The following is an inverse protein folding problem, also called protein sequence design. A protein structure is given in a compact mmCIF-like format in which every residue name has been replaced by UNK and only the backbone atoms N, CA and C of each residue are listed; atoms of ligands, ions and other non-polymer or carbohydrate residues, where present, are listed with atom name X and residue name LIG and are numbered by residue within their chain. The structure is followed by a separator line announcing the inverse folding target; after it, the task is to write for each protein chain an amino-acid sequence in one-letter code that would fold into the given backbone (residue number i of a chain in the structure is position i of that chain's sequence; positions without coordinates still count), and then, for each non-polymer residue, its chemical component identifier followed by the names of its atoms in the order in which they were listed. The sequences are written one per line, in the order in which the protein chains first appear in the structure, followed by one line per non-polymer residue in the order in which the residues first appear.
data_IF_009600297046
#
_entry.id   IF_009600297046
#
_cell.length_a   1.000
_cell.length_b   1.000
_cell.length_c   1.000
_cell.angle_alpha   90.00
_cell.angle_beta   90.00
_cell.angle_gamma   90.00
#
_symmetry.space_group_name_H-M   'P 1'
#
loop_
_entity.id
_entity.type
_entity.pdbx_description
1 polymer ?
#
# COMPACT_ATOMS: atom_id res chain seq x y z
N UNK A 1 13.59 17.91 -28.84
CA UNK A 1 13.75 16.61 -28.25
C UNK A 1 12.92 16.96 -26.89
N UNK A 2 11.41 15.99 -27.25
CA UNK A 2 10.74 16.09 -26.22
C UNK A 2 11.09 14.83 -24.97
N UNK A 3 11.64 15.87 -23.92
CA UNK A 3 12.23 15.08 -22.52
C UNK A 3 10.82 14.38 -22.24
N UNK A 4 10.73 13.23 -21.81
CA UNK A 4 10.02 12.11 -20.91
C UNK A 4 10.18 12.40 -19.69
N UNK A 5 9.43 12.82 -18.62
CA UNK A 5 9.76 12.64 -17.02
C UNK A 5 9.25 11.46 -16.78
N UNK A 6 10.44 10.49 -15.88
CA UNK A 6 9.93 9.15 -15.60
C UNK A 6 9.32 9.70 -13.78
N UNK A 7 7.88 9.33 -13.58
CA UNK A 7 8.03 9.09 -12.47
C UNK A 7 7.38 7.63 -11.97
N UNK A 8 8.34 7.11 -11.05
CA UNK A 8 7.72 6.13 -9.87
C UNK A 8 7.12 6.39 -8.70
N UNK A 9 6.42 5.89 -8.64
CA UNK A 9 5.16 6.25 -7.49
C UNK A 9 4.54 5.06 -6.72
N UNK A 10 4.47 5.21 -5.59
CA UNK A 10 3.62 3.57 -4.77
C UNK A 10 2.07 3.66 -5.35
N UNK A 11 1.59 2.10 -5.72
CA UNK A 11 0.59 2.53 -5.98
C UNK A 11 -0.73 3.07 -4.86
N UNK A 12 -0.54 3.26 -4.20
CA UNK A 12 -1.21 4.04 -3.06
C UNK A 12 -1.50 5.37 -3.68
N UNK A 13 -0.35 5.77 -4.31
CA UNK A 13 -0.52 7.08 -5.03
C UNK A 13 -1.49 7.20 -6.17
N UNK A 14 -1.69 6.23 -7.06
CA UNK A 14 -2.33 6.15 -7.96
C UNK A 14 -3.26 6.94 -8.35
N UNK A 15 -4.46 7.38 -7.46
CA UNK A 15 -5.89 8.06 -7.83
C UNK A 15 -5.72 9.54 -8.15
N UNK A 16 -4.33 10.01 -6.49
CA UNK A 16 -4.48 11.31 -6.76
C UNK A 16 -3.48 11.55 -8.03
N UNK A 17 -2.38 11.20 -8.01
CA UNK A 17 -1.58 11.28 -9.07
C UNK A 17 -1.68 11.08 -10.99
N UNK A 18 -2.66 10.29 -11.34
CA UNK A 18 -3.11 10.33 -12.60
C UNK A 18 -3.98 12.14 -12.78
N UNK A 19 -4.72 12.58 -11.83
CA UNK A 19 -5.34 13.66 -12.81
C UNK A 19 -3.79 14.86 -12.20
N UNK A 20 -2.97 14.54 -11.54
CA UNK A 20 -1.61 15.72 -10.93
C UNK A 20 -0.94 15.31 -11.94
N UNK A 21 -0.75 14.48 -12.85
CA UNK A 21 0.20 14.19 -13.76
C UNK A 21 -0.23 15.15 -14.89
N UNK A 22 -1.84 14.80 -15.16
CA UNK A 22 -2.45 15.57 -16.32
C UNK A 22 -2.40 17.14 -16.51
N UNK A 23 -2.62 17.91 -15.29
CA UNK A 23 -2.36 18.67 -14.55
C UNK A 23 -1.55 19.54 -14.78
N UNK A 24 0.27 18.80 -14.32
CA UNK A 24 1.27 19.05 -14.91
C UNK A 24 1.84 19.11 -16.54
N UNK A 25 1.35 18.31 -17.16
CA UNK A 25 1.31 18.33 -18.58
C UNK A 25 0.53 19.58 -19.59
N UNK A 26 -0.51 19.54 -18.69
CA UNK A 26 -1.51 20.92 -19.56
C UNK A 26 -0.90 22.19 -19.19
N UNK A 27 0.04 22.21 -18.66
CA UNK A 27 0.64 23.80 -17.55
C UNK A 27 2.10 23.71 -18.38
N UNK A 28 2.46 22.53 -18.47
CA UNK A 28 4.37 22.54 -18.93
C UNK A 28 4.78 22.47 -20.15
N UNK A 29 3.73 21.84 -20.88
CA UNK A 29 4.01 21.06 -22.31
C UNK A 29 4.96 19.58 -21.98
N UNK A 30 5.41 19.29 -20.83
CA UNK A 30 6.22 18.44 -20.64
C UNK A 30 5.27 17.06 -20.43
N UNK A 31 6.01 16.09 -21.01
CA UNK A 31 5.46 14.38 -20.94
C UNK A 31 5.95 13.87 -19.86
N UNK A 32 4.92 13.01 -19.30
CA UNK A 32 5.28 12.38 -17.83
C UNK A 32 5.22 10.92 -18.65
N UNK A 33 6.09 9.78 -18.16
CA UNK A 33 5.69 8.45 -17.55
C UNK A 33 5.53 8.01 -17.00
N UNK A 34 4.66 7.77 -16.40
CA UNK A 34 4.11 7.54 -14.87
C UNK A 34 3.78 6.08 -14.38
N UNK A 35 4.86 5.29 -13.32
CA UNK A 35 4.74 4.14 -13.24
C UNK A 35 4.11 3.64 -11.62
N UNK A 36 3.22 3.02 -11.26
CA UNK A 36 3.07 2.67 -9.89
C UNK A 36 3.55 1.12 -9.79
N UNK A 37 3.79 0.93 -8.53
CA UNK A 37 4.28 -0.35 -7.94
C UNK A 37 4.51 -0.04 -6.38
N UNK A 38 4.80 -0.99 -5.59
CA UNK A 38 5.48 -1.72 -4.60
C UNK A 38 6.83 -0.47 -4.23
N UNK A 39 6.95 0.59 -3.26
CA UNK A 39 7.81 1.36 -3.33
C UNK A 39 9.11 0.56 -3.16
N UNK A 40 9.03 0.00 -2.51
CA UNK A 40 10.29 -1.02 -2.26
C UNK A 40 11.31 -1.35 -3.31
N UNK A 41 10.45 -2.31 -4.37
CA UNK A 41 10.48 -3.39 -5.83
C UNK A 41 10.77 -1.20 -6.59
N UNK A 42 10.29 -0.26 -6.49
CA UNK A 42 10.43 1.19 -7.49
C UNK A 42 12.00 1.15 -7.10
N UNK A 43 12.22 1.35 -5.55
CA UNK A 43 13.34 1.89 -5.37
C UNK A 43 14.65 1.47 -5.53
N UNK A 44 14.46 -0.39 -5.62
CA UNK A 44 14.96 -1.83 -5.99
C UNK A 44 15.40 -0.94 -7.76
N UNK A 45 14.52 -0.62 -8.44
CA UNK A 45 14.83 -0.47 -10.12
C UNK A 45 15.59 1.19 -9.97
N UNK A 46 15.58 1.78 -9.06
CA UNK A 46 16.84 3.15 -9.06
C UNK A 46 17.48 2.82 -8.52
N UNK A 47 17.90 1.79 -7.77
CA UNK A 47 19.44 1.36 -7.55
C UNK A 47 20.19 0.51 -8.79
N UNK A 48 19.07 -0.24 -9.63
CA UNK A 48 19.64 -0.97 -10.35
C UNK A 48 19.84 -0.03 -12.34
N UNK A 49 19.66 1.37 -11.34
CA UNK A 49 19.80 2.29 -12.57
C UNK A 49 18.83 2.50 -13.30
N UNK A 50 17.50 2.37 -12.98
CA UNK A 50 16.45 2.54 -14.37
C UNK A 50 15.96 4.44 -13.92
N UNK A 51 16.05 5.38 -15.03
CA UNK A 51 15.55 6.52 -15.19
C UNK A 51 14.32 6.61 -14.18
N UNK A 52 14.43 7.83 -13.91
CA UNK A 52 13.60 8.28 -12.28
C UNK A 52 13.80 10.05 -11.75
N UNK A 53 13.04 10.83 -12.60
CA UNK A 53 13.20 12.14 -12.45
C UNK A 53 12.44 12.17 -11.17
N UNK A 54 10.71 11.68 -10.58
CA UNK A 54 10.38 11.61 -9.32
C UNK A 54 10.11 10.26 -8.98
N UNK A 55 10.66 9.81 -7.43
CA UNK A 55 9.85 8.95 -6.79
C UNK A 55 8.87 9.29 -5.78
N UNK A 56 8.21 8.90 -5.64
CA UNK A 56 6.76 9.20 -5.22
C UNK A 56 6.51 7.67 -4.47
N UNK A 57 7.14 7.59 -3.19
CA UNK A 57 6.73 6.73 -2.13
C UNK A 57 5.61 6.84 -0.75
N UNK A 58 5.39 5.55 -0.73
CA UNK A 58 4.41 5.56 0.47
C UNK A 58 4.88 5.80 1.76
N UNK A 59 6.32 5.59 2.17
CA UNK A 59 6.96 5.88 3.44
C UNK A 59 8.32 6.69 3.13
N UNK A 60 9.03 7.05 4.25
CA UNK A 60 10.18 8.43 4.01
C UNK A 60 11.05 7.54 3.84
N UNK A 61 11.30 6.17 4.23
CA UNK A 61 12.70 5.20 4.48
C UNK A 61 13.31 5.09 3.22
N UNK A 62 12.55 4.76 2.09
CA UNK A 62 12.74 4.23 0.64
C UNK A 62 13.64 5.84 -0.23
N UNK A 63 13.17 6.57 -0.18
CA UNK A 63 13.27 8.04 -0.61
C UNK A 63 14.76 8.76 0.02
N UNK A 64 14.94 8.90 1.40
CA UNK A 64 15.68 8.81 2.36
C UNK A 64 17.51 8.15 1.87
N UNK A 65 17.01 6.50 2.09
CA UNK A 65 17.88 5.51 1.23
C UNK A 65 18.38 6.11 0.03
N UNK A 66 17.43 6.43 -0.56
CA UNK A 66 18.28 6.83 -2.35
C UNK A 66 19.01 8.01 -1.63
N UNK A 67 18.70 8.75 -1.29
CA UNK A 67 19.61 10.10 -0.72
C UNK A 67 20.69 9.91 -0.03
N UNK A 68 20.71 9.18 1.43
CA UNK A 68 22.01 8.72 1.31
C UNK A 68 22.90 7.73 0.40
N UNK A 69 22.47 7.01 -0.55
CA UNK A 69 23.09 6.35 -1.15
C UNK A 69 23.66 7.69 -2.70
N UNK A 70 23.49 8.63 -2.59
CA UNK A 70 24.05 9.73 -3.94
C UNK A 70 23.05 9.71 -5.16
N UNK A 71 21.93 8.97 -5.25
CA UNK A 71 21.26 8.50 -6.19
C UNK A 71 19.60 9.59 -5.94
N UNK A 72 19.55 10.56 -5.00
CA UNK A 72 18.93 11.50 -5.07
C UNK A 72 19.84 12.90 -4.70
N UNK A 73 18.54 14.17 -5.07
CA UNK A 73 19.17 15.20 -4.51
C UNK A 73 18.96 15.99 -3.86
N UNK A 74 16.94 15.35 -3.43
CA UNK A 74 16.31 15.88 -2.00
C UNK A 74 14.97 14.96 -1.50
N UNK A 75 14.63 14.58 -0.70
CA UNK A 75 13.78 13.97 -0.12
C UNK A 75 12.87 15.44 0.56
N UNK A 76 11.41 15.16 0.57
CA UNK A 76 10.80 15.86 0.97
C UNK A 76 9.35 15.03 1.26
N UNK A 77 8.97 15.51 2.50
CA UNK A 77 7.37 14.50 2.64
C UNK A 77 6.36 15.63 2.77
N UNK A 78 5.60 15.14 1.31
CA UNK A 78 4.30 15.63 0.88
C UNK A 78 2.89 15.66 1.69
N UNK A 79 2.40 14.00 2.71
CA UNK A 79 1.10 13.68 2.75
C UNK A 79 1.65 12.69 3.80
N UNK A 80 1.03 12.37 4.71
CA UNK A 80 0.55 11.13 5.51
C UNK A 80 0.01 10.43 5.48
N UNK A 81 -0.06 8.80 5.70
CA UNK A 81 -1.44 8.37 5.89
C UNK A 81 -1.71 7.34 6.91
N UNK A 82 -2.45 6.45 7.05
CA UNK A 82 -2.96 5.61 8.45
C UNK A 82 -3.49 4.34 7.40
N UNK A 83 -3.15 3.73 7.90
CA UNK A 83 -3.95 2.17 8.32
C UNK A 83 -5.08 2.36 8.45
N UNK A 84 -5.99 0.53 8.15
CA UNK A 84 -7.63 0.83 7.75
C UNK A 84 -7.84 -0.65 8.16
N UNK A 85 -8.18 -1.36 8.66
CA UNK A 85 -8.90 -2.68 8.31
C UNK A 85 -9.97 -2.44 7.24
N UNK A 86 -10.23 -3.63 6.52
CA UNK A 86 -11.57 -3.96 5.66
C UNK A 86 -11.68 -5.30 5.67
N UNK A 87 -12.96 -5.59 6.37
CA UNK A 87 -13.63 -6.85 6.23
C UNK A 87 -14.75 -7.08 5.64
N UNK A 88 -15.06 -8.51 5.26
CA UNK A 88 -16.21 -8.70 5.02
C UNK A 88 -17.44 -8.58 5.66
N UNK A 89 -18.10 -7.93 5.03
CA UNK A 89 -19.15 -7.65 6.00
C UNK A 89 -20.27 -9.18 5.99
N UNK A 90 -20.43 -9.30 7.27
CA UNK A 90 -21.17 -10.29 7.62
C UNK A 90 -21.75 -10.93 9.05
N UNK A 91 -23.27 -11.58 9.17
CA UNK A 91 -23.36 -11.57 10.56
C UNK A 91 -22.92 -11.33 11.38
N UNK A 92 -21.85 -12.55 11.67
CA UNK A 92 -21.29 -13.05 12.58
C UNK A 92 -20.01 -11.91 12.97
N UNK A 93 -19.60 -10.99 12.11
CA UNK A 93 -18.03 -9.98 11.70
C UNK A 93 -19.00 -8.91 12.28
N UNK A 94 -19.74 -8.21 12.01
CA UNK A 94 -20.43 -7.02 12.01
C UNK A 94 -20.53 -6.11 13.14
N UNK A 95 -20.22 -7.21 14.10
CA UNK A 95 -20.63 -6.30 15.86
C UNK A 95 -19.33 -6.46 16.16
N UNK A 96 -17.96 -7.16 16.04
CA UNK A 96 -16.92 -7.38 16.19
C UNK A 96 -15.87 -5.46 16.18
N UNK A 97 -14.81 -5.40 16.86
CA UNK A 97 -14.32 -4.36 16.37
C UNK A 97 -13.10 -4.44 16.07
N UNK A 98 -12.30 -3.88 15.22
CA UNK A 98 -11.34 -4.07 14.71
C UNK A 98 -9.96 -5.29 15.44
N UNK A 99 -9.60 -5.12 16.32
CA UNK A 99 -8.97 -5.94 17.31
C UNK A 99 -9.65 -7.11 17.49
N UNK A 100 -10.69 -7.65 17.91
CA UNK A 100 -11.57 -8.41 17.94
C UNK A 100 -11.51 -9.70 16.82
N UNK A 101 -11.97 -8.23 15.34
CA UNK A 101 -11.43 -8.77 14.11
C UNK A 101 -9.98 -9.66 13.89
N UNK A 102 -9.20 -9.23 14.15
CA UNK A 102 -7.73 -9.53 13.97
C UNK A 102 -7.33 -10.75 15.09
N UNK A 103 -8.30 -11.10 15.80
CA UNK A 103 -7.95 -11.69 16.97
C UNK A 103 -8.86 -13.29 16.45
N UNK A 104 -9.42 -13.28 15.36
CA UNK A 104 -10.09 -13.86 15.24
C UNK A 104 -9.98 -15.35 13.90
N UNK A 105 -9.30 -16.19 14.37
CA UNK A 105 -8.59 -17.40 13.40
C UNK A 105 -8.95 -17.95 12.44
N UNK A 106 -10.06 -18.01 12.73
CA UNK A 106 -11.13 -18.37 11.48
C UNK A 106 -11.01 -17.02 10.16
N UNK A 107 -11.11 -15.92 10.18
CA UNK A 107 -10.63 -15.04 9.03
C UNK A 107 -9.76 -14.84 8.54
N UNK A 108 -9.41 -15.03 7.42
CA UNK A 108 -8.24 -15.02 6.74
C UNK A 108 -7.81 -13.53 6.75
N UNK A 109 -6.46 -13.61 7.04
CA UNK A 109 -5.93 -12.38 7.00
C UNK A 109 -5.01 -12.24 5.67
N UNK A 110 -4.99 -10.63 5.07
CA UNK A 110 -4.12 -10.46 4.11
C UNK A 110 -3.95 -9.33 4.00
N UNK A 111 -2.47 -9.17 3.80
CA UNK A 111 -1.87 -7.70 3.92
C UNK A 111 -0.85 -8.06 2.46
N UNK A 112 -0.20 -6.67 2.35
CA UNK A 112 0.84 -6.52 1.76
C UNK A 112 2.02 -6.93 2.10
N UNK A 113 3.45 -6.87 1.17
CA UNK A 113 4.57 -7.82 1.85
C UNK A 113 5.93 -6.77 2.25
N UNK A 114 5.85 -7.07 3.25
CA UNK A 114 6.79 -6.42 4.03
C UNK A 114 8.51 -6.82 3.05
N UNK A 115 9.17 -5.25 3.57
CA UNK A 115 10.38 -5.00 2.26
C UNK A 115 10.15 -4.67 1.15
N UNK A 116 8.65 -5.20 0.37
CA UNK A 116 8.61 -4.29 -1.00
C UNK A 116 7.82 -3.60 -0.91
N UNK A 117 6.67 -3.13 -0.15
CA UNK A 117 5.89 -2.39 -0.06
C UNK A 117 5.67 -1.94 1.58
N UNK A 118 5.56 -0.29 1.30
CA UNK A 118 5.14 0.63 2.49
C UNK A 118 4.06 -0.21 3.45
N UNK A 119 2.82 -0.58 2.92
CA UNK A 119 1.42 -0.81 3.19
C UNK A 119 2.16 -2.72 4.10
N UNK A 120 3.24 -3.44 3.93
CA UNK A 120 3.46 -4.02 4.33
C UNK A 120 4.15 -4.07 5.60
N UNK A 121 4.90 -2.78 5.39
CA UNK A 121 5.90 -2.78 6.64
C UNK A 121 5.37 -2.14 7.50
N UNK A 122 4.30 -1.32 7.94
CA UNK A 122 3.68 -0.70 8.49
C UNK A 122 2.62 -1.60 9.34
N UNK A 123 2.13 -2.19 9.02
CA UNK A 123 1.48 -3.65 9.32
C UNK A 123 1.97 -4.40 9.91
N UNK A 124 3.34 -4.72 9.62
CA UNK A 124 4.12 -5.72 11.20
C UNK A 124 4.27 -4.58 11.69
N UNK A 125 4.95 -3.31 11.65
CA UNK A 125 4.13 -2.36 12.78
C UNK A 125 3.52 -2.21 13.67
N UNK A 126 2.32 -2.54 13.10
CA UNK A 126 1.00 -2.69 13.80
C UNK A 126 1.33 -3.57 14.68
N UNK A 127 1.63 -5.08 13.91
CA UNK A 127 1.27 -6.46 15.01
C UNK A 127 2.66 -6.14 15.97
N UNK A 128 3.72 -5.24 15.76
CA UNK A 128 4.10 -5.74 17.04
C UNK A 128 4.30 -4.49 17.69
N UNK A 129 3.48 -3.82 17.92
CA UNK A 129 2.60 -2.80 18.70
C UNK A 129 1.79 -3.15 19.51
N UNK A 130 0.44 -4.12 18.54
CA UNK A 130 -0.05 -5.25 19.43
C UNK A 130 0.58 -6.11 20.46
N UNK A 131 1.65 -6.87 20.05
CA UNK A 131 2.34 -8.00 20.99
C UNK A 131 3.15 -6.81 21.69
N UNK A 132 3.42 -5.78 21.68
CA UNK A 132 3.73 -5.18 22.80
C UNK A 132 2.87 -4.51 24.12
N UNK A 133 1.79 -4.62 23.98
CA UNK A 133 0.26 -4.19 24.57
C UNK A 133 -0.20 -5.51 24.89
N UNK A 134 -0.22 -6.70 24.10
CA UNK A 134 -1.24 -7.60 24.28
C UNK A 134 -0.32 -9.04 23.78
N UNK A 135 0.84 -9.34 25.07
CA UNK A 135 1.44 -10.21 24.63
C UNK A 135 1.05 -11.93 23.71
N UNK A 136 1.62 -12.09 22.80
CA UNK A 136 1.31 -13.36 22.19
C UNK A 136 -0.13 -13.24 21.02
N UNK A 137 -0.35 -11.79 21.57
CA UNK A 137 -1.41 -12.03 20.15
C UNK A 137 -0.83 -11.37 18.85
N UNK A 138 -0.06 -10.32 18.81
CA UNK A 138 0.64 -9.26 17.33
C UNK A 138 0.85 -10.67 16.65
N UNK A 139 2.03 -11.33 17.41
CA UNK A 139 2.85 -12.21 17.01
C UNK A 139 1.73 -13.43 16.21
N UNK A 140 0.75 -13.48 16.97
CA UNK A 140 -0.17 -14.94 16.31
C UNK A 140 -0.98 -13.99 14.69
N UNK A 141 -1.28 -12.70 14.87
CA UNK A 141 -1.20 -11.79 13.65
C UNK A 141 -0.47 -12.03 12.67
N UNK A 142 0.69 -12.11 13.05
CA UNK A 142 2.14 -12.08 12.27
C UNK A 142 2.24 -13.46 11.43
N UNK A 143 1.87 -14.49 12.46
CA UNK A 143 2.10 -15.84 11.50
C UNK A 143 1.07 -16.22 10.79
N UNK A 144 -0.17 -15.70 10.62
CA UNK A 144 -1.16 -16.35 10.04
C UNK A 144 -1.69 -15.07 9.30
N UNK A 145 -0.99 -13.90 9.05
CA UNK A 145 -1.30 -12.77 7.91
C UNK A 145 -0.71 -13.62 6.75
N UNK A 146 -1.46 -13.25 5.46
CA UNK A 146 -1.36 -14.54 3.99
C UNK A 146 -0.70 -12.80 3.55
N UNK A 147 0.69 -12.63 2.74
CA UNK A 147 1.30 -11.55 1.94
C UNK A 147 0.91 -11.65 0.59
N UNK A 148 -0.49 -11.38 0.14
CA UNK A 148 -1.25 -12.06 -1.37
C UNK A 148 -0.18 -11.06 -2.09
N UNK A 149 -0.28 -9.29 -1.55
CA UNK A 149 0.37 -8.43 -3.07
C UNK A 149 1.19 -7.62 -2.47
N UNK A 150 1.80 -6.82 -2.91
CA UNK A 150 2.66 -5.93 -3.32
C UNK A 150 4.23 -6.47 -2.53
N UNK A 151 4.55 -7.81 -3.40
CA UNK A 151 5.48 -8.78 -3.48
C UNK A 151 5.82 -8.90 -5.25
N UNK A 152 7.24 -9.39 -4.80
CA UNK A 152 7.57 -9.74 -6.76
C UNK A 152 6.95 -10.85 -7.10
N UNK A 153 6.64 -11.65 -6.25
CA UNK A 153 6.36 -13.21 -6.93
C UNK A 153 4.44 -12.99 -6.62
N UNK A 154 3.92 -12.15 -5.58
CA UNK A 154 2.71 -12.20 -5.27
C UNK A 154 1.84 -11.92 -6.75
N UNK A 155 0.10 -11.80 -5.63
CA UNK A 155 -0.86 -11.73 -6.61
C UNK A 155 -0.82 -9.70 -7.61
N UNK A 156 -1.00 -9.62 -8.89
CA UNK A 156 -1.15 -8.79 -8.77
C UNK A 156 -2.67 -8.14 -9.04
N UNK A 157 -2.86 -7.10 -8.64
CA UNK A 157 -4.33 -6.33 -8.27
C UNK A 157 -4.53 -5.85 -9.99
N UNK A 158 -5.65 -5.69 -10.35
CA UNK A 158 -5.64 -5.03 -11.64
C UNK A 158 -6.09 -3.46 -11.63
N UNK A 159 -5.74 -2.70 -12.39
CA UNK A 159 -5.16 -0.92 -12.40
C UNK A 159 -6.57 -1.06 -12.22
N UNK A 160 -7.00 -0.30 -11.10
CA UNK A 160 -8.04 0.84 -10.84
C UNK A 160 -8.55 0.13 -9.56
N UNK A 161 -8.28 -1.21 -9.57
CA UNK A 161 -9.24 -1.97 -8.34
C UNK A 161 -8.51 -1.34 -6.94
N UNK A 162 -9.16 -1.71 -5.95
CA UNK A 162 -8.82 -1.60 -4.58
C UNK A 162 -8.42 -2.58 -4.01
N UNK A 163 -7.03 -2.99 -3.27
CA UNK A 163 -6.32 -4.49 -2.95
C UNK A 163 -7.49 -5.17 -1.96
N UNK A 164 -7.88 -4.79 -1.05
CA UNK A 164 -8.37 -5.22 -0.33
C UNK A 164 -10.30 -5.70 -0.45
N UNK A 165 -10.39 -4.93 -1.22
CA UNK A 165 -12.06 -5.18 -2.03
C UNK A 165 -11.77 -6.49 -3.06
N UNK A 166 -10.38 -6.17 -3.99
CA UNK A 166 -10.76 -7.51 -4.78
C UNK A 166 -10.23 -8.97 -4.62
N UNK A 167 -9.08 -8.73 -3.32
CA UNK A 167 -8.84 -9.82 -2.15
C UNK A 167 -9.93 -10.50 -2.23
N UNK A 168 -11.07 -9.85 -1.00
CA UNK A 168 -12.27 -10.19 -0.43
C UNK A 168 -13.22 -10.59 -1.70
N UNK A 169 -13.68 -10.28 -2.63
CA UNK A 169 -14.30 -10.83 -3.86
C UNK A 169 -13.85 -12.18 -4.29
N UNK A 170 -12.66 -12.02 -4.67
CA UNK A 170 -12.15 -12.87 -5.10
C UNK A 170 -11.97 -14.25 -4.05
N UNK A 171 -12.59 -14.11 -3.02
CA UNK A 171 -12.85 -15.21 -1.92
C UNK A 171 -10.96 -15.38 -1.60
N UNK A 172 -10.03 -14.40 -1.48
CA UNK A 172 -8.76 -15.16 -1.04
C UNK A 172 -8.49 -14.41 0.17
N UNK A 173 -9.27 -13.49 0.73
CA UNK A 173 -9.05 -13.27 2.40
C UNK A 173 -11.05 -12.47 2.85
N UNK A 174 -10.97 -13.04 3.96
CA UNK A 174 -11.43 -11.83 4.78
C UNK A 174 -11.61 -10.51 5.34
N UNK A 175 -10.15 -10.16 5.69
CA UNK A 175 -9.82 -9.52 6.15
C UNK A 175 -8.73 -8.65 5.62
N UNK A 176 -8.41 -7.54 5.09
CA UNK A 176 -7.29 -6.95 4.56
C UNK A 176 -6.77 -5.54 5.28
N UNK A 177 -5.70 -5.60 5.77
CA UNK A 177 -4.73 -4.18 6.40
C UNK A 177 -4.30 -3.04 4.90
N UNK A 178 -4.47 -2.58 4.64
CA UNK A 178 -3.99 -1.31 3.77
C UNK A 178 -4.09 0.24 4.36
N UNK A 179 -4.77 0.68 3.54
CA UNK A 179 -4.50 2.80 3.85
C UNK A 179 -5.93 3.24 3.99
N UNK A 180 -6.31 4.02 5.06
CA UNK A 180 -7.31 4.93 5.17
C UNK A 180 -8.04 5.51 4.19
N UNK A 181 -7.38 6.00 3.31
CA UNK A 181 -7.31 6.93 2.26
C UNK A 181 -8.23 6.02 1.14
N UNK A 182 -8.72 5.13 1.01
CA UNK A 182 -9.16 4.08 0.44
C UNK A 182 -10.85 3.79 1.10
N UNK A 183 -11.07 4.41 2.17
CA UNK A 183 -12.05 4.26 3.23
C UNK A 183 -13.50 4.75 2.93
N UNK A 184 -13.47 6.04 1.92
CA UNK A 184 -14.47 6.28 1.21
C UNK A 184 -15.19 5.67 0.11
N UNK A 185 -14.42 5.33 -1.14
CA UNK A 185 -14.68 4.35 -2.17
C UNK A 185 -15.29 3.17 -1.98
N UNK A 186 -14.50 2.14 -0.36
CA UNK A 186 -14.71 1.09 0.14
C UNK A 186 -16.13 1.35 0.92
N UNK A 187 -16.68 2.13 1.92
CA UNK A 187 -17.46 2.53 2.02
C UNK A 187 -18.98 2.80 1.53
N UNK A 188 -18.97 2.56 0.23
CA UNK A 188 -19.98 2.42 -0.82
C UNK A 188 -20.47 1.27 -1.64
N UNK A 189 -19.54 0.26 -1.06
CA UNK A 189 -19.82 -1.22 -0.74
C UNK A 189 -20.48 -2.07 0.23
N UNK A 190 -21.54 -2.34 -0.46
CA UNK A 190 -22.44 -3.20 0.78
C UNK A 190 -22.09 -4.46 1.46
N UNK A 191 -21.17 -5.30 0.20
CA UNK A 191 -20.43 -6.69 0.65
C UNK A 191 -19.14 -5.91 1.70
N UNK A 192 -18.81 -5.04 1.88
CA UNK A 192 -17.43 -4.37 2.82
C UNK A 192 -17.78 -3.60 3.69
N UNK A 193 -16.90 -3.69 5.03
CA UNK A 193 -16.87 -2.71 5.85
C UNK A 193 -15.36 -2.37 6.22
N UNK A 194 -15.11 -1.20 5.81
CA UNK A 194 -14.08 -0.53 5.93
C UNK A 194 -13.77 -0.24 7.53
#
# INVERSE_FOLDING_TARGET
TNTTLTLLAAGSLRSAFLPLVAHFRQHTGLAVDAQFGPAGLLRERIEAGSPCAVFASANAAHPQALLQAGLAQECQGFASNQLMLTARRSPDNDGLDWLALLSTPRLRLATSTPGCDPSGDYTWQLFARIEARYPGLGNAMAGRAQQLVGGRDSLSVPPGEIAGAWLIRQNLADLFIGYAHYGPALATCDDLRP
#
